data_IF_465406052856
#
_entry.id   IF_465406052856
#
_cell.length_a   1.000
_cell.length_b   1.000
_cell.length_c   1.000
_cell.angle_alpha   90.00
_cell.angle_beta   90.00
_cell.angle_gamma   90.00
#
_symmetry.space_group_name_H-M   'P 1'
#
loop_
_entity.id
_entity.type
_entity.pdbx_description
1 polymer ?
#
# COMPACT_ATOMS: atom_id res chain seq x y z
N UNK A 1 10.27 16.36 1.09
CA UNK A 1 10.46 15.53 0.19
C UNK A 1 9.15 14.62 0.82
N UNK A 2 8.38 14.19 0.06
CA UNK A 2 7.74 13.10 0.40
C UNK A 2 8.45 11.68 1.19
N UNK A 3 7.49 11.28 2.07
CA UNK A 3 7.70 10.02 2.96
C UNK A 3 8.09 8.98 1.94
N UNK A 4 7.48 9.05 1.07
CA UNK A 4 8.02 7.50 -0.26
C UNK A 4 9.53 7.47 -0.66
N UNK A 5 9.63 8.99 -1.15
CA UNK A 5 11.11 9.61 -1.44
C UNK A 5 12.47 9.05 -0.30
N UNK A 6 12.08 9.35 0.86
CA UNK A 6 13.14 8.74 2.22
C UNK A 6 13.41 7.50 1.75
N UNK A 7 11.54 6.99 2.28
CA UNK A 7 12.04 5.23 2.40
C UNK A 7 12.89 4.61 1.17
N UNK A 8 12.52 5.26 -0.21
CA UNK A 8 12.82 4.71 -1.60
C UNK A 8 15.12 4.88 -1.27
N UNK A 9 15.02 6.08 -1.10
CA UNK A 9 16.04 6.61 -0.69
C UNK A 9 17.05 5.49 0.70
N UNK A 10 16.32 5.68 1.72
CA UNK A 10 17.18 4.71 2.73
C UNK A 10 17.23 3.23 2.06
N UNK A 11 16.57 3.01 1.59
CA UNK A 11 16.79 0.95 0.92
C UNK A 11 17.14 1.15 -0.50
N UNK A 12 17.13 1.75 -1.02
CA UNK A 12 18.39 2.01 -1.94
C UNK A 12 19.66 2.29 -2.89
N UNK A 13 19.76 3.37 -1.62
CA UNK A 13 20.81 4.40 -1.93
C UNK A 13 21.13 4.93 -2.29
N UNK A 14 20.13 5.41 -3.95
CA UNK A 14 19.90 5.89 -5.01
C UNK A 14 20.02 7.31 -4.72
N UNK A 15 20.21 8.35 -4.84
CA UNK A 15 20.03 10.00 -4.90
C UNK A 15 18.83 10.26 -5.46
N UNK A 16 18.45 10.93 -4.47
CA UNK A 16 16.95 11.71 -4.83
C UNK A 16 16.41 12.37 -6.03
N UNK A 17 17.69 12.69 -6.90
CA UNK A 17 17.52 12.82 -8.38
C UNK A 17 17.31 12.02 -8.88
N UNK A 18 17.60 10.79 -8.96
CA UNK A 18 17.92 9.60 -9.58
C UNK A 18 16.89 8.36 -9.19
N UNK A 19 16.27 8.40 -8.13
CA UNK A 19 14.81 8.11 -7.83
C UNK A 19 13.49 9.08 -8.39
N UNK A 20 13.45 10.19 -8.39
CA UNK A 20 12.23 11.09 -9.11
C UNK A 20 12.63 10.38 -10.80
N UNK A 21 13.79 10.51 -10.92
CA UNK A 21 14.11 10.51 -12.75
C UNK A 21 13.43 8.67 -13.23
N UNK A 22 13.77 7.69 -11.92
CA UNK A 22 13.15 6.59 -12.28
C UNK A 22 11.61 6.63 -12.11
N UNK A 23 11.15 7.15 -11.32
CA UNK A 23 9.56 6.94 -10.73
C UNK A 23 8.89 7.70 -12.06
N UNK A 24 9.28 9.34 -12.24
CA UNK A 24 8.87 10.03 -13.71
C UNK A 24 8.71 8.36 -14.64
N UNK A 25 9.83 8.19 -15.00
CA UNK A 25 9.97 7.22 -16.70
C UNK A 25 8.38 6.00 -16.44
N UNK A 26 8.61 5.40 -14.94
CA UNK A 26 7.48 4.05 -15.04
C UNK A 26 6.32 4.93 -14.89
N UNK A 27 6.41 6.20 -14.31
CA UNK A 27 5.13 6.44 -14.25
C UNK A 27 4.93 6.92 -15.74
N UNK A 28 5.49 7.35 -17.10
CA UNK A 28 5.45 7.47 -18.25
C UNK A 28 4.93 5.88 -18.94
N UNK A 29 5.54 4.75 -18.25
CA UNK A 29 5.12 3.81 -18.77
C UNK A 29 5.92 3.14 -19.72
N UNK A 30 7.09 3.26 -19.29
CA UNK A 30 8.47 2.81 -19.91
C UNK A 30 8.60 1.64 -19.07
N UNK A 31 8.99 0.19 -19.70
CA UNK A 31 9.06 -0.76 -19.26
C UNK A 31 10.92 -0.72 -18.30
N UNK A 32 11.24 -1.84 -17.74
CA UNK A 32 12.24 -2.05 -16.81
C UNK A 32 13.27 -2.51 -18.09
N UNK A 33 13.31 -2.96 -18.94
CA UNK A 33 13.98 -3.42 -20.12
C UNK A 33 14.29 -2.02 -20.66
N UNK A 34 13.60 -0.95 -21.23
CA UNK A 34 13.32 -0.03 -22.11
C UNK A 34 14.43 1.17 -21.01
N UNK A 35 14.01 1.19 -19.72
CA UNK A 35 14.60 1.80 -18.85
C UNK A 35 16.56 2.02 -19.12
N UNK A 36 16.49 0.55 -18.89
CA UNK A 36 17.83 0.38 -18.23
C UNK A 36 18.82 0.14 -19.71
N UNK A 37 18.45 0.33 -20.71
CA UNK A 37 18.57 0.05 -22.31
C UNK A 37 19.02 1.59 -22.87
N UNK A 38 17.82 2.66 -22.87
CA UNK A 38 17.54 3.50 -23.39
C UNK A 38 17.58 5.01 -22.42
N UNK A 39 17.78 4.95 -21.14
CA UNK A 39 17.57 5.79 -20.26
C UNK A 39 18.97 5.93 -18.73
N UNK A 40 19.68 5.48 -19.42
CA UNK A 40 20.92 5.15 -18.54
C UNK A 40 21.61 6.66 -17.98
N UNK A 41 21.43 7.33 -19.00
CA UNK A 41 22.20 8.81 -18.30
C UNK A 41 21.09 9.57 -16.71
N UNK A 42 20.01 9.41 -16.95
CA UNK A 42 19.01 9.32 -15.93
C UNK A 42 18.71 8.45 -14.87
N UNK A 43 19.16 7.31 -14.54
CA UNK A 43 19.66 6.37 -13.79
C UNK A 43 20.47 6.42 -12.84
N UNK A 44 21.76 6.76 -13.81
CA UNK A 44 23.41 6.69 -13.78
C UNK A 44 23.62 5.68 -13.40
N UNK A 45 23.21 4.98 -14.96
CA UNK A 45 23.35 3.62 -15.09
C UNK A 45 23.11 2.35 -14.22
N UNK A 46 21.96 2.39 -13.80
CA UNK A 46 21.06 1.40 -12.99
C UNK A 46 20.77 0.58 -13.68
N UNK A 47 21.42 -0.94 -12.97
CA UNK A 47 21.10 -2.03 -13.96
C UNK A 47 19.52 -2.49 -14.19
N UNK A 48 19.48 -3.57 -14.77
CA UNK A 48 18.13 -3.91 -14.95
C UNK A 48 17.55 -4.74 -13.75
N UNK A 49 18.61 -5.66 -12.97
CA UNK A 49 18.30 -5.71 -11.26
C UNK A 49 17.86 -4.69 -10.22
N UNK A 50 18.59 -3.61 -10.64
CA UNK A 50 18.52 -2.75 -9.87
C UNK A 50 17.28 -1.80 -9.81
N UNK A 51 17.08 -2.32 -11.14
CA UNK A 51 15.53 -1.13 -11.59
C UNK A 51 13.88 -2.25 -11.31
N UNK A 52 14.45 -3.38 -11.52
CA UNK A 52 13.67 -4.25 -10.64
C UNK A 52 13.28 -3.80 -9.07
N UNK A 53 13.87 -3.88 -8.53
CA UNK A 53 14.34 -4.12 -7.05
C UNK A 53 13.30 -2.50 -6.50
N UNK A 54 14.01 -1.89 -7.08
CA UNK A 54 13.33 -0.27 -7.17
C UNK A 54 11.96 -0.57 -7.86
N UNK A 55 11.36 -0.75 -8.84
CA UNK A 55 9.93 -0.90 -8.64
C UNK A 55 8.83 -1.65 -7.86
N UNK A 56 9.65 -2.84 -7.54
CA UNK A 56 8.98 -3.43 -6.45
C UNK A 56 8.58 -2.68 -5.05
N UNK A 57 9.74 -2.26 -4.55
CA UNK A 57 10.10 -1.41 -3.44
C UNK A 57 8.69 -0.52 -3.69
N UNK A 58 9.20 0.79 -5.02
CA UNK A 58 8.07 1.78 -5.43
C UNK A 58 6.77 1.41 -5.34
N UNK A 59 6.29 0.11 -5.86
CA UNK A 59 4.92 -0.45 -6.15
C UNK A 59 4.65 -0.84 -4.68
N UNK A 60 5.31 -1.40 -3.65
CA UNK A 60 4.78 -1.74 -2.24
C UNK A 60 4.67 -0.68 -1.39
N UNK A 61 5.50 0.65 -1.70
CA UNK A 61 5.48 1.36 -0.64
C UNK A 61 4.16 2.49 -1.39
N UNK A 62 4.18 2.50 -2.37
CA UNK A 62 3.00 3.65 -3.13
C UNK A 62 1.35 2.68 -2.63
N UNK A 63 1.35 1.40 -2.39
CA UNK A 63 0.01 0.57 -2.35
C UNK A 63 -0.07 1.08 -0.51
N UNK A 64 1.30 0.60 0.15
CA UNK A 64 1.03 1.27 1.54
C UNK A 64 0.13 2.09 1.79
N UNK A 65 1.11 3.83 0.99
CA UNK A 65 0.09 4.75 1.30
C UNK A 65 -0.66 5.09 1.12
N UNK A 66 -1.48 4.40 -0.04
CA UNK A 66 -2.39 4.68 -0.88
C UNK A 66 -3.87 3.62 0.19
N UNK A 67 -3.26 2.81 0.91
CA UNK A 67 -4.11 1.86 1.68
C UNK A 67 -4.57 2.25 2.91
N UNK A 68 -3.74 3.46 3.47
CA UNK A 68 -3.65 3.76 4.62
C UNK A 68 -4.52 4.90 4.66
N UNK A 69 -4.56 5.90 3.24
CA UNK A 69 -5.27 6.80 2.96
C UNK A 69 -6.76 6.60 2.82
N UNK A 70 -6.89 5.30 2.34
CA UNK A 70 -8.17 4.48 2.27
C UNK A 70 -8.67 3.85 3.61
N UNK A 71 -8.14 3.63 4.34
CA UNK A 71 -8.42 3.23 5.78
C UNK A 71 -8.80 4.07 6.43
N UNK A 72 -8.41 5.35 6.68
CA UNK A 72 -8.49 6.27 7.09
C UNK A 72 -10.06 7.19 7.15
N UNK A 73 -10.10 6.99 5.82
CA UNK A 73 -11.11 7.61 4.81
C UNK A 73 -12.41 6.86 5.54
N UNK A 74 -12.42 5.30 5.44
CA UNK A 74 -13.32 4.59 5.40
C UNK A 74 -14.06 4.30 7.58
N UNK A 75 -12.63 4.89 7.64
CA UNK A 75 -13.19 5.13 9.38
C UNK A 75 -13.67 6.47 9.96
N UNK A 76 -12.83 7.24 9.04
CA UNK A 76 -13.80 8.44 9.15
C UNK A 76 -15.16 8.65 8.42
N UNK A 77 -15.59 8.02 7.94
CA UNK A 77 -16.92 7.96 6.99
C UNK A 77 -17.71 7.53 8.36
N UNK A 78 -17.13 7.02 9.06
CA UNK A 78 -18.33 5.81 10.13
C UNK A 78 -18.37 7.24 11.02
N UNK A 79 -17.41 8.09 11.22
CA UNK A 79 -17.39 9.02 12.33
C UNK A 79 -16.48 8.66 13.53
N UNK A 80 -15.97 7.53 13.53
CA UNK A 80 -15.13 6.73 14.42
C UNK A 80 -13.42 7.08 14.54
N UNK A 81 -12.97 7.73 13.75
CA UNK A 81 -11.66 8.14 13.84
C UNK A 81 -11.11 9.09 14.63
N UNK A 82 -10.18 8.76 14.99
CA UNK A 82 -9.27 9.51 15.84
C UNK A 82 -8.22 9.97 15.94
N UNK A 83 -7.75 11.11 16.26
CA UNK A 83 -6.56 11.36 16.23
C UNK A 83 -5.23 10.43 16.70
N UNK A 84 -5.36 9.91 17.60
CA UNK A 84 -4.21 9.06 18.00
C UNK A 84 -4.30 7.77 16.90
N UNK A 85 -5.62 6.79 16.69
CA UNK A 85 -5.75 5.70 15.71
C UNK A 85 -4.83 6.33 14.13
N UNK A 86 -5.49 7.57 13.27
CA UNK A 86 -5.12 8.14 12.45
C UNK A 86 -3.41 7.99 12.03
N UNK A 87 -3.52 8.85 13.79
CA UNK A 87 -1.76 8.55 13.60
C UNK A 87 -0.61 7.33 13.58
N UNK A 88 -1.37 5.81 14.14
CA UNK A 88 -1.21 4.75 14.14
C UNK A 88 -1.14 4.16 13.00
N UNK A 89 -2.44 4.79 11.94
CA UNK A 89 -2.25 4.04 10.72
C UNK A 89 -1.26 4.66 9.98
N UNK A 90 -1.19 5.94 10.00
CA UNK A 90 0.15 6.99 8.98
C UNK A 90 1.59 6.27 9.57
N UNK A 91 1.79 6.01 10.81
CA UNK A 91 3.25 5.53 11.53
C UNK A 91 2.99 3.69 11.14
N UNK A 92 1.92 3.17 10.39
CA UNK A 92 2.26 1.45 10.02
C UNK A 92 3.07 1.49 9.03
N UNK A 93 4.23 0.29 9.38
CA UNK A 93 4.76 0.31 8.28
C UNK A 93 5.35 -0.87 7.32
N UNK A 94 3.66 -1.49 7.07
CA UNK A 94 3.87 -2.67 6.86
C UNK A 94 2.00 -2.75 6.32
N UNK A 95 1.32 -3.18 5.62
CA UNK A 95 0.04 -3.53 4.93
C UNK A 95 -0.86 -4.65 6.25
N UNK A 96 -0.04 -5.87 6.86
CA UNK A 96 -0.64 -6.55 7.57
C UNK A 96 -0.76 -4.98 8.99
N UNK A 97 -0.18 -4.34 9.00
CA UNK A 97 0.04 -3.58 10.30
C UNK A 97 -1.34 -2.46 10.26
N UNK A 98 -1.80 -2.15 8.76
CA UNK A 98 -2.44 -1.18 8.39
C UNK A 98 -3.69 -2.15 8.28
N UNK A 99 -4.30 -3.21 7.80
CA UNK A 99 -4.92 -3.77 7.87
C UNK A 99 -5.99 -4.50 9.37
N UNK A 100 -4.51 -4.59 10.33
CA UNK A 100 -5.00 -5.00 11.82
C UNK A 100 -5.56 -4.22 12.24
N UNK A 101 -5.35 -2.55 12.05
CA UNK A 101 -5.83 -1.44 12.60
C UNK A 101 -7.10 -1.33 12.40
N UNK A 102 -7.15 -2.10 11.04
CA UNK A 102 -8.47 -1.79 10.17
C UNK A 102 -9.83 -2.45 10.55
N UNK A 103 -9.33 -3.42 11.21
CA UNK A 103 -10.16 -5.24 11.48
C UNK A 103 -11.79 -4.59 12.07
N UNK A 104 -11.72 -3.51 13.00
CA UNK A 104 -12.34 -3.61 13.96
C UNK A 104 -13.17 -2.55 13.56
N UNK A 105 -13.26 -2.16 12.40
CA UNK A 105 -14.34 -1.06 11.71
C UNK A 105 -14.62 -1.89 10.31
N UNK A 106 -14.00 -2.70 9.98
CA UNK A 106 -14.47 -4.03 9.09
C UNK A 106 -16.06 -3.93 8.68
N UNK A 107 -17.01 -3.95 8.07
CA UNK A 107 -18.15 -4.29 7.79
C UNK A 107 -18.31 -5.82 8.12
N UNK A 108 -18.80 -6.39 9.32
CA UNK A 108 -19.18 -8.33 8.48
C UNK A 108 -20.02 -8.43 7.54
N UNK A 109 -19.53 -8.96 6.16
CA UNK A 109 -20.50 -9.74 5.70
C UNK A 109 -21.12 -10.59 5.95
N UNK A 110 -22.83 -9.93 5.94
CA UNK A 110 -23.98 -10.97 6.14
C UNK A 110 -23.59 -12.10 5.67
N UNK A 111 -23.03 -13.24 5.76
CA UNK A 111 -22.97 -14.52 5.46
C UNK A 111 -24.38 -15.05 5.37
N UNK A 112 -24.62 -16.11 4.78
CA UNK A 112 -25.67 -16.91 3.96
C UNK A 112 -26.27 -17.84 5.83
N UNK A 113 -24.83 -17.77 6.55
CA UNK A 113 -25.21 -18.05 7.94
C UNK A 113 -25.17 -17.19 9.06
N UNK A 114 -24.78 -15.85 8.83
CA UNK A 114 -25.67 -14.71 9.67
C UNK A 114 -27.21 -14.68 9.70
N UNK A 115 -27.09 -14.85 8.27
CA UNK A 115 -29.17 -14.35 7.20
C UNK A 115 -29.71 -15.71 7.79
N UNK A 116 -28.77 -16.50 8.18
CA UNK A 116 -29.44 -18.00 8.57
C UNK A 116 -30.49 -18.02 10.07
N UNK A 117 -29.24 -17.72 10.64
CA UNK A 117 -28.91 -17.60 12.33
C UNK A 117 -30.37 -16.16 12.86
N UNK A 118 -30.62 -15.20 12.05
CA UNK A 118 -31.32 -13.69 12.10
C UNK A 118 -33.21 -14.52 11.95
N UNK A 119 -32.82 -15.11 11.14
CA UNK A 119 -34.31 -15.87 10.65
C UNK A 119 -34.70 -17.09 11.72
N UNK A 120 -33.95 -17.21 12.88
CA UNK A 120 -34.49 -18.37 13.89
C UNK A 120 -33.93 -19.25 13.20
N UNK A 121 -33.19 -19.79 12.10
CA UNK A 121 -32.99 -21.35 11.74
C UNK A 121 -32.07 -22.27 12.40
N UNK A 122 -31.39 -21.78 14.17
CA UNK A 122 -30.46 -21.94 14.32
C UNK A 122 -30.38 -23.79 14.47
N UNK A 123 -31.84 -24.26 15.01
CA UNK A 123 -32.33 -25.61 15.45
C UNK A 123 -32.09 -26.54 14.15
N UNK A 124 -32.15 -26.42 12.99
CA UNK A 124 -32.16 -27.40 11.87
C UNK A 124 -30.56 -27.30 11.57
N UNK A 125 -29.40 -27.20 12.14
CA UNK A 125 -28.02 -26.82 12.03
C UNK A 125 -27.46 -28.48 12.27
N UNK A 126 -27.79 -28.84 13.54
CA UNK A 126 -27.67 -30.60 14.04
C UNK A 126 -28.26 -31.29 13.33
N UNK A 127 -28.16 -32.13 12.70
CA UNK A 127 -28.52 -33.16 12.00
C UNK A 127 -26.97 -33.77 11.56
#
# INVERSE_FOLDING_TARGET
MSTLHQKLQQKTGMETSVISNIIQLLDEGNTIPFIARYRKEMTKGATDEQLRDFFELYSYTKNLEARKEDVIRLIDEKGLLTEELKNQILAAETLARVEDLYRPFKEKKNTKATIAKAKGLDPLAQL
#
